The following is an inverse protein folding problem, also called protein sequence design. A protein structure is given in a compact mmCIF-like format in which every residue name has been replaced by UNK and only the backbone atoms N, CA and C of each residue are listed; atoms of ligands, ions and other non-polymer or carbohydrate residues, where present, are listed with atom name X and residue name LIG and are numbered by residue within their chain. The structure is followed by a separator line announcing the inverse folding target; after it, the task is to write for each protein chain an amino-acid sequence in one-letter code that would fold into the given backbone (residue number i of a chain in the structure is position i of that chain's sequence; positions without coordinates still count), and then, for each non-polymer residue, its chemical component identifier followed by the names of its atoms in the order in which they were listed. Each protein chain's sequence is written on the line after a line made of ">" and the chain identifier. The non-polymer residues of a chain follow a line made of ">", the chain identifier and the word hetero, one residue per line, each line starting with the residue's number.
data_IF_395595940355
#
_entry.id   IF_395595940355
#
_cell.length_a   1.000
_cell.length_b   1.000
_cell.length_c   1.000
_cell.angle_alpha   90.00
_cell.angle_beta   90.00
_cell.angle_gamma   90.00
#
_symmetry.space_group_name_H-M   'P 1'
#
loop_
_entity.id
_entity.type
_entity.pdbx_description
1 polymer ?
#
# COMPACT_ATOMS: atom_id res chain seq x y z
N UNK A 1 18.67 -15.48 13.15
CA UNK A 1 17.89 -15.24 11.99
C UNK A 1 18.90 -14.89 11.57
N UNK A 2 19.36 -15.73 9.87
CA UNK A 2 20.28 -14.99 8.96
C UNK A 2 20.04 -13.94 8.54
N UNK A 3 20.34 -12.59 9.04
CA UNK A 3 20.11 -11.54 7.53
C UNK A 3 20.84 -11.47 6.44
N UNK A 4 20.03 -12.24 5.68
CA UNK A 4 20.48 -12.35 4.29
C UNK A 4 20.63 -10.90 3.71
N UNK A 5 21.78 -10.53 3.72
CA UNK A 5 22.26 -8.87 2.62
C UNK A 5 22.23 -9.30 1.32
N UNK A 6 20.82 -8.73 1.06
CA UNK A 6 20.00 -8.62 -0.29
C UNK A 6 20.92 -7.68 -0.82
N UNK A 7 21.50 -8.12 -1.91
CA UNK A 7 22.24 -6.86 -2.52
C UNK A 7 21.23 -5.56 -3.12
N UNK A 8 21.47 -4.53 -2.36
CA UNK A 8 21.02 -3.26 -2.16
C UNK A 8 20.19 -2.27 -3.76
N UNK A 9 21.25 -2.71 -4.84
CA UNK A 9 20.85 -1.86 -5.84
C UNK A 9 19.79 -2.90 -6.44
N UNK A 10 19.98 -4.31 -6.75
CA UNK A 10 18.61 -5.24 -6.74
C UNK A 10 17.63 -5.05 -6.20
N UNK A 11 17.35 -4.85 -5.38
CA UNK A 11 16.80 -4.44 -4.15
C UNK A 11 15.75 -2.91 -4.59
N UNK A 12 16.50 -2.14 -4.37
CA UNK A 12 16.20 -0.89 -5.43
C UNK A 12 15.12 -1.02 -6.72
N UNK A 13 15.98 -0.78 -7.60
CA UNK A 13 15.73 -1.23 -8.87
C UNK A 13 14.34 -2.51 -9.01
N UNK A 14 13.69 -3.41 -8.83
CA UNK A 14 12.48 -3.81 -8.17
C UNK A 14 11.52 -2.97 -7.94
N UNK A 15 11.89 -2.16 -6.27
CA UNK A 15 10.65 -1.50 -6.18
C UNK A 15 10.71 0.07 -7.02
N UNK A 16 11.72 0.45 -7.61
CA UNK A 16 11.68 1.52 -8.85
C UNK A 16 10.65 1.19 -9.77
N UNK A 17 10.98 -0.16 -10.59
CA UNK A 17 10.29 -0.54 -11.15
C UNK A 17 9.00 -0.98 -10.93
N UNK A 18 8.39 -1.27 -10.02
CA UNK A 18 7.31 -1.77 -9.46
C UNK A 18 6.01 0.47 -9.37
N UNK A 19 7.30 1.24 -8.56
CA UNK A 19 6.54 2.50 -8.74
C UNK A 19 6.44 2.98 -9.87
N UNK A 20 7.02 2.81 -11.08
CA UNK A 20 6.76 2.88 -12.28
C UNK A 20 5.43 2.26 -12.54
N UNK A 21 5.22 1.12 -12.62
CA UNK A 21 3.85 0.36 -12.81
C UNK A 21 3.10 1.11 -12.04
N UNK A 22 2.92 0.94 -10.98
CA UNK A 22 1.81 1.36 -9.90
C UNK A 22 1.32 2.39 -10.22
N UNK A 23 2.24 3.77 -10.40
CA UNK A 23 2.17 5.08 -11.37
C UNK A 23 1.04 4.71 -12.59
N UNK A 24 1.13 4.21 -13.44
CA UNK A 24 0.70 4.16 -15.00
C UNK A 24 -0.72 2.95 -14.57
N UNK A 25 -0.70 2.08 -13.17
CA UNK A 25 -2.28 1.31 -13.26
C UNK A 25 -3.00 2.74 -12.09
N UNK A 26 -2.62 3.25 -11.54
CA UNK A 26 -3.17 4.68 -10.96
C UNK A 26 -3.85 5.92 -12.01
N UNK A 27 -3.12 6.08 -12.90
CA UNK A 27 -3.65 6.48 -14.12
C UNK A 27 -4.58 5.86 -14.34
N UNK A 28 -4.72 4.78 -15.08
CA UNK A 28 -5.82 3.80 -15.58
C UNK A 28 -6.66 3.12 -14.88
N UNK A 29 -6.74 3.37 -13.68
CA UNK A 29 -7.56 3.20 -12.35
C UNK A 29 -7.90 4.18 -11.48
N UNK A 30 -8.48 5.46 -11.61
CA UNK A 30 -8.46 6.74 -11.29
C UNK A 30 -8.87 5.83 -9.41
N UNK A 31 -9.18 6.55 -8.47
CA UNK A 31 -9.02 6.53 -6.97
C UNK A 31 -8.52 5.73 -6.25
N UNK A 32 -8.05 4.81 -6.80
CA UNK A 32 -7.03 3.56 -6.24
C UNK A 32 -5.75 3.90 -6.02
N UNK A 33 -5.47 3.13 -4.67
CA UNK A 33 -4.22 3.84 -4.73
C UNK A 33 -2.87 2.40 -4.48
N UNK A 34 -2.59 2.25 -5.65
CA UNK A 34 -1.22 0.74 -6.18
C UNK A 34 -0.64 1.10 -5.11
N UNK A 35 0.03 1.94 -4.28
CA UNK A 35 0.70 1.95 -3.74
C UNK A 35 0.78 1.47 -2.29
N UNK A 36 -0.39 1.05 -1.88
CA UNK A 36 -0.72 0.39 -1.05
C UNK A 36 -0.40 -0.73 -0.47
N UNK A 37 -0.70 -1.84 -1.57
CA UNK A 37 -0.30 -3.19 -1.55
C UNK A 37 0.96 -3.58 -1.42
N UNK A 38 2.01 -2.73 -2.31
CA UNK A 38 3.32 -2.54 -2.11
C UNK A 38 4.00 -2.24 -0.77
N UNK A 39 3.19 -1.13 -0.33
CA UNK A 39 3.92 -1.29 1.73
C UNK A 39 3.11 -2.46 2.22
N UNK A 40 2.02 -3.00 2.12
CA UNK A 40 1.58 -4.16 2.68
C UNK A 40 2.75 -5.45 2.42
N UNK A 41 3.10 -5.60 0.98
CA UNK A 41 4.36 -6.36 0.86
C UNK A 41 5.67 -6.29 1.62
N UNK A 42 5.81 -4.74 1.89
CA UNK A 42 7.49 -4.99 2.19
C UNK A 42 7.09 -5.19 3.99
N UNK A 43 6.05 -4.68 4.22
CA UNK A 43 6.05 -4.99 5.76
C UNK A 43 5.90 -6.81 6.21
N UNK A 44 5.51 -7.52 5.12
CA UNK A 44 5.63 -8.64 5.64
C UNK A 44 7.19 -9.24 5.51
N UNK A 45 8.19 -8.73 4.30
CA UNK A 45 9.51 -8.79 4.37
C UNK A 45 10.29 -8.38 5.77
N UNK A 46 9.54 -7.90 7.09
CA UNK A 46 10.68 -7.54 8.02
C UNK A 46 11.64 -6.55 8.22
N UNK A 47 11.77 -6.14 7.03
CA UNK A 47 12.72 -5.02 6.72
C UNK A 47 12.48 -3.67 6.66
N UNK A 48 12.55 -3.50 8.13
CA UNK A 48 11.52 -1.57 8.98
C UNK A 48 12.54 -0.53 8.39
N UNK A 49 13.79 -0.90 7.94
CA UNK A 49 14.50 0.45 7.01
C UNK A 49 13.51 0.68 5.53
N UNK A 50 13.62 -0.57 5.13
CA UNK A 50 12.81 -0.55 3.53
C UNK A 50 11.45 0.15 3.48
N UNK A 51 10.83 -0.73 4.09
CA UNK A 51 9.29 0.32 4.62
C UNK A 51 9.02 1.23 4.95
N UNK A 52 9.97 2.25 5.68
CA UNK A 52 9.88 3.30 6.04
C UNK A 52 10.62 4.42 4.97
N UNK A 53 11.62 3.84 4.32
CA UNK A 53 11.84 5.09 2.95
C UNK A 53 10.39 4.45 1.73
N UNK A 54 10.16 3.37 1.62
CA UNK A 54 9.18 2.84 1.00
C UNK A 54 7.63 3.91 1.10
N UNK A 55 7.04 3.67 2.68
CA UNK A 55 6.51 4.94 2.65
C UNK A 55 6.44 6.24 2.89
N UNK A 56 7.85 6.41 2.87
CA UNK A 56 8.17 7.83 2.84
C UNK A 56 8.48 8.74 1.13
N UNK A 57 8.47 7.63 0.78
CA UNK A 57 8.75 8.22 -1.19
C UNK A 57 7.15 8.31 -1.48
N UNK A 58 6.52 7.06 -0.90
CA UNK A 58 4.91 7.12 -1.53
C UNK A 58 4.45 7.46 -0.52
N UNK A 59 3.98 8.37 0.00
CA UNK A 59 3.60 9.38 1.14
C UNK A 59 3.69 11.10 0.18
N UNK A 60 5.58 11.06 -0.18
CA UNK A 60 5.66 12.64 -1.06
C UNK A 60 5.19 12.51 -2.27
N UNK A 61 4.85 11.04 -2.88
CA UNK A 61 4.71 11.13 -4.01
C UNK A 61 3.18 11.19 -4.43
N UNK A 62 2.22 10.75 -3.80
CA UNK A 62 0.95 11.16 -3.13
C UNK A 62 0.31 12.40 -2.89
N UNK A 63 1.04 13.33 -1.97
CA UNK A 63 0.89 14.37 -1.17
C UNK A 63 1.30 15.35 -2.66
N UNK A 64 2.21 15.11 -3.58
CA UNK A 64 2.74 16.19 -4.52
C UNK A 64 1.91 15.66 -5.42
N UNK A 65 0.88 14.99 -6.05
CA UNK A 65 0.16 14.43 -7.24
C UNK A 65 -1.41 15.03 -6.42
N UNK A 66 -1.41 14.84 -5.08
CA UNK A 66 -3.11 14.91 -4.77
C UNK A 66 -3.71 15.77 -4.54
N UNK A 67 -5.05 16.04 -4.62
CA UNK A 67 -6.02 17.38 -4.86
C UNK A 67 -6.30 17.98 -3.52
N UNK A 68 -6.36 16.55 -2.74
CA UNK A 68 -6.71 16.88 -1.09
C UNK A 68 -5.48 17.48 -0.27
N UNK A 69 -5.43 17.78 1.08
CA UNK A 69 -5.17 18.39 2.16
C UNK A 69 -3.80 17.80 2.65
N UNK A 70 -2.71 18.46 2.68
CA UNK A 70 -1.42 17.99 3.18
C UNK A 70 -1.56 16.95 4.13
N UNK A 71 -1.10 15.53 4.35
CA UNK A 71 -1.60 14.96 5.55
C UNK A 71 -2.23 13.55 5.17
N UNK A 72 -3.37 13.87 4.31
CA UNK A 72 -4.43 12.88 4.32
C UNK A 72 -3.48 11.20 3.74
N UNK A 73 -2.08 11.53 2.74
CA UNK A 73 -1.67 10.11 2.55
C UNK A 73 -0.66 9.85 3.52
N UNK A 74 -0.12 10.61 4.61
CA UNK A 74 0.09 10.15 5.74
C UNK A 74 -0.30 9.34 6.89
N UNK A 75 -1.63 9.75 6.67
CA UNK A 75 -2.60 9.34 7.72
C UNK A 75 -3.15 7.76 7.14
N UNK A 76 -3.09 7.99 5.90
CA UNK A 76 -3.73 6.48 4.77
C UNK A 76 -2.12 5.91 5.54
N UNK A 77 -1.31 5.86 5.00
CA UNK A 77 0.00 5.00 5.22
C UNK A 77 -0.37 4.35 6.53
N UNK A 78 -0.34 5.63 8.00
CA UNK A 78 -0.10 5.42 8.72
C UNK A 78 -1.16 4.36 9.85
N UNK A 79 -1.72 4.59 8.84
CA UNK A 79 -3.48 3.54 8.98
C UNK A 79 -3.19 2.27 8.73
N UNK A 80 -2.39 1.81 7.80
CA UNK A 80 -1.90 0.55 7.03
C UNK A 80 -1.00 -0.06 8.06
N UNK A 81 -0.03 0.53 8.49
CA UNK A 81 1.11 0.25 9.12
C UNK A 81 0.51 -0.05 10.60
N UNK A 82 -0.07 0.66 11.36
CA UNK A 82 -1.19 0.24 12.77
C UNK A 82 -2.43 -0.88 12.41
N UNK A 83 -2.76 -0.86 11.36
CA UNK A 83 -3.50 -2.59 10.63
C UNK A 83 -2.71 -3.74 10.62
N UNK A 84 -1.57 -3.32 10.18
CA UNK A 84 -0.78 -4.55 9.82
C UNK A 84 0.13 -4.73 11.10
N UNK A 85 0.75 -3.98 12.14
CA UNK A 85 0.96 -4.57 12.72
C UNK A 85 0.29 -5.39 14.36
N UNK A 86 -1.00 -4.39 14.43
CA UNK A 86 -2.12 -5.66 15.24
C UNK A 86 -2.19 -6.78 14.70
N UNK A 87 -2.91 -6.54 13.73
CA UNK A 87 -3.22 -7.51 12.67
C UNK A 87 -2.26 -9.27 12.73
N UNK A 88 -0.97 -8.62 12.50
CA UNK A 88 -0.18 -9.62 12.54
C UNK A 88 0.20 -9.97 14.40
N UNK A 89 -0.43 -9.51 14.98
CA UNK A 89 -0.33 -10.25 16.20
C UNK A 89 -1.46 -11.50 16.45
N UNK A 90 -2.64 -11.50 15.73
CA UNK A 90 -4.42 -11.89 15.95
C UNK A 90 -4.05 -13.36 14.45
N UNK A 91 -3.40 -12.86 13.33
CA UNK A 91 -3.17 -13.64 12.39
C UNK A 91 -1.76 -13.65 11.63
N UNK A 92 -1.80 -14.80 10.83
CA UNK A 92 -0.14 -14.97 10.14
C UNK A 92 -0.24 -13.49 8.78
N UNK A 93 0.82 -13.17 8.88
CA UNK A 93 0.65 -11.79 7.86
C UNK A 93 0.95 -12.10 6.43
N UNK A 94 0.83 -13.58 6.34
CA UNK A 94 1.06 -14.07 4.59
C UNK A 94 -0.40 -14.77 4.28
N UNK A 95 -1.31 -14.50 5.42
CA UNK A 95 -2.56 -15.86 5.11
C UNK A 95 -3.48 -14.40 3.77
N UNK A 96 -3.95 -14.84 2.99
CA UNK A 96 -4.83 -14.43 2.15
C UNK A 96 -6.14 -13.54 2.77
N UNK A 97 -6.48 -14.42 3.66
CA UNK A 97 -7.61 -14.44 4.73
C UNK A 97 -7.62 -12.68 5.36
N UNK A 98 -6.43 -13.12 5.69
CA UNK A 98 -5.69 -11.74 7.01
C UNK A 98 -6.13 -10.71 6.01
N UNK A 99 -5.35 -10.40 4.79
CA UNK A 99 -5.21 -9.32 3.35
C UNK A 99 -6.23 -8.97 3.17
N UNK A 100 -7.42 -9.97 2.83
CA UNK A 100 -8.62 -9.33 2.11
C UNK A 100 -9.35 -9.05 3.77
N UNK A 101 -9.30 -9.12 4.76
CA UNK A 101 -10.05 -8.42 5.82
C UNK A 101 -9.20 -6.88 5.86
N UNK A 102 -7.67 -7.12 6.07
CA UNK A 102 -7.14 -5.57 6.20
C UNK A 102 -7.87 -4.36 5.20
N UNK A 103 -7.63 -5.56 3.58
CA UNK A 103 -8.16 -4.52 2.60
C UNK A 103 -9.55 -3.66 2.68
N UNK A 104 -10.64 -4.73 3.22
CA UNK A 104 -11.82 -3.85 3.48
C UNK A 104 -11.69 -3.30 5.34
N UNK A 105 -11.09 -3.21 5.60
CA UNK A 105 -10.84 -2.29 7.01
C UNK A 105 -10.28 -1.00 5.97
N UNK A 106 -9.29 -0.64 5.32
CA UNK A 106 -8.80 -0.40 4.63
C UNK A 106 -9.72 0.87 3.43
N UNK A 107 -10.96 0.01 2.95
CA UNK A 107 -11.63 0.69 2.16
C UNK A 107 -12.51 1.53 3.14
N UNK A 108 -12.90 1.13 4.13
CA UNK A 108 -13.93 1.67 5.42
C UNK A 108 -13.06 2.79 5.94
N UNK A 109 -12.18 2.61 6.33
CA UNK A 109 -11.55 3.85 6.58
C UNK A 109 -10.96 4.94 5.87
N UNK A 110 -11.15 4.53 4.34
CA UNK A 110 -11.39 5.32 3.52
C UNK A 110 -12.45 6.18 2.89
N UNK A 111 -13.22 5.84 3.74
CA UNK A 111 -14.55 6.59 3.66
C UNK A 111 -14.48 7.76 4.47
N UNK A 112 -14.08 7.21 5.85
CA UNK A 112 -13.58 8.30 7.18
C UNK A 112 -12.71 8.76 6.51
N UNK A 113 -11.74 8.81 6.53
CA UNK A 113 -10.75 9.88 6.14
C UNK A 113 -10.54 10.70 5.00
N UNK A 114 -11.30 10.16 4.14
CA UNK A 114 -12.03 11.67 2.67
C UNK A 114 -12.75 12.61 3.31
N UNK A 115 -13.62 11.56 3.99
CA UNK A 115 -15.03 12.76 4.30
C UNK A 115 -14.39 13.96 5.50
N UNK A 116 -13.16 13.38 6.45
CA UNK A 116 -12.97 14.07 7.45
C UNK A 116 -12.03 15.36 7.05
N UNK A 117 -11.34 14.98 5.98
CA UNK A 117 -10.10 15.84 4.93
C UNK A 117 -10.92 16.44 4.34
N UNK A 118 -12.36 16.43 3.57
CA UNK A 118 -12.39 17.12 2.86
C UNK A 118 -13.24 18.22 3.58
N UNK A 119 -14.36 18.06 4.62
CA UNK A 119 -14.86 18.83 5.87
C UNK A 119 -14.00 19.97 6.41
N UNK A 120 -12.72 19.28 6.68
CA UNK A 120 -11.92 20.41 7.27
C UNK A 120 -11.11 21.59 6.26
N UNK A 121 -11.67 20.94 4.81
CA UNK A 121 -11.27 21.62 3.55
C UNK A 121 -12.82 22.18 2.75
N UNK A 122 -13.91 22.04 3.44
CA UNK A 122 -14.67 22.58 2.78
C UNK A 122 -14.99 22.32 1.71
N UNK A 123 -14.51 21.22 1.13
CA UNK A 123 -14.30 20.61 -0.13
C UNK A 123 -16.20 19.58 -0.01
N UNK A 124 -16.66 19.89 -1.77
CA UNK A 124 -18.02 18.56 -1.75
C UNK A 124 -17.67 17.12 -2.39
N UNK A 125 -17.49 16.46 -1.85
CA UNK A 125 -17.25 15.31 -1.75
C UNK A 125 -18.91 14.04 -2.62
N UNK A 126 -18.56 13.77 -3.57
CA UNK A 126 -19.34 13.07 -4.32
C UNK A 126 -19.62 11.57 -3.01
N UNK A 127 -20.33 11.28 -2.44
CA UNK A 127 -20.19 10.13 -1.70
C UNK A 127 -20.71 8.88 -2.73
N UNK A 128 -21.23 8.98 -3.73
CA UNK A 128 -21.71 7.86 -4.55
C UNK A 128 -20.34 7.34 -5.32
N UNK A 129 -19.66 8.51 -5.13
CA UNK A 129 -18.43 8.02 -6.22
C UNK A 129 -17.34 7.72 -5.27
N UNK A 130 -17.42 8.05 -4.30
CA UNK A 130 -16.29 8.07 -3.05
C UNK A 130 -16.51 6.26 -2.32
N UNK A 131 -18.15 5.80 -2.52
CA UNK A 131 -18.06 4.21 -1.80
C UNK A 131 -17.93 3.36 -2.99
N UNK A 132 -17.91 3.80 -4.41
CA UNK A 132 -17.71 2.79 -5.30
C UNK A 132 -15.43 2.54 -5.69
N UNK A 133 -15.39 3.96 -4.96
CA UNK A 133 -14.08 4.03 -5.00
C UNK A 133 -13.38 3.22 -3.38
N UNK A 134 -13.61 3.48 -2.81
CA UNK A 134 -13.80 2.29 -1.50
C UNK A 134 -14.11 0.91 -1.30
N UNK A 135 -14.76 0.12 -2.44
CA UNK A 135 -15.36 -0.73 -2.43
C UNK A 135 -14.10 -1.80 -3.81
N UNK A 136 -13.96 -0.33 -4.83
CA UNK A 136 -13.21 -1.12 -5.46
C UNK A 136 -11.57 -1.07 -5.19
N UNK A 137 -11.31 -0.20 -4.09
CA UNK A 137 -10.24 -0.18 -3.36
C UNK A 137 -9.72 -1.54 -2.28
N UNK A 138 -10.90 -2.35 -1.49
CA UNK A 138 -11.00 -3.07 -0.90
C UNK A 138 -10.66 -4.67 -1.68
N UNK A 139 -11.78 -4.29 -2.76
CA UNK A 139 -10.83 -5.52 -4.15
C UNK A 139 -9.69 -5.88 -4.70
N UNK A 140 -9.14 -4.61 -4.77
CA UNK A 140 -8.36 -4.37 -5.80
C UNK A 140 -6.73 -4.69 -5.17
N UNK A 141 -7.09 -4.44 -3.90
CA UNK A 141 -5.51 -4.61 -3.18
C UNK A 141 -5.52 -6.06 -2.78
N UNK A 142 -5.89 -6.60 -2.51
CA UNK A 142 -5.56 -8.23 -2.10
C UNK A 142 -5.54 -8.92 -3.34
N UNK A 143 -6.13 -8.35 -4.49
CA UNK A 143 -5.71 -8.97 -5.96
C UNK A 143 -4.02 -8.43 -6.54
N UNK A 144 -3.63 -7.68 -5.77
CA UNK A 144 -2.33 -6.64 -6.55
C UNK A 144 -1.14 -7.71 -5.81
N UNK A 145 -1.86 -7.59 -4.45
CA UNK A 145 -0.75 -8.04 -3.54
C UNK A 145 -0.79 -9.33 -3.81
N UNK A 146 -1.79 -10.87 -4.57
CA UNK A 146 -1.32 -11.86 -4.85
C UNK A 146 0.16 -11.57 -5.54
N UNK A 147 -0.51 -10.79 -6.72
CA UNK A 147 0.31 -10.82 -8.12
C UNK A 147 1.78 -10.54 -7.55
N UNK A 148 1.87 -9.42 -6.57
CA UNK A 148 3.32 -8.94 -6.50
C UNK A 148 3.98 -9.22 -5.33
N UNK A 149 3.18 -10.17 -4.38
CA UNK A 149 4.06 -11.31 -3.45
C UNK A 149 4.29 -12.25 -4.24
N UNK A 150 3.71 -12.97 -5.23
CA UNK A 150 3.89 -14.38 -6.33
C UNK A 150 5.17 -13.19 -6.69
N UNK A 151 5.55 -12.57 -7.84
CA UNK A 151 6.56 -12.09 -8.10
C UNK A 151 7.88 -11.74 -7.55
N UNK A 152 7.26 -10.60 -6.14
CA UNK A 152 8.44 -10.85 -4.94
C UNK A 152 9.04 -12.23 -4.58
N UNK A 153 8.39 -13.18 -4.55
CA UNK A 153 8.73 -14.96 -4.11
C UNK A 153 10.07 -15.10 -4.97
N UNK A 154 9.03 -14.79 -6.22
CA UNK A 154 10.10 -15.37 -7.37
C UNK A 154 11.49 -14.65 -7.86
N UNK A 155 11.69 -13.54 -7.77
CA UNK A 155 12.69 -12.44 -7.38
C UNK A 155 13.78 -12.86 -6.32
N UNK A 156 12.98 -12.99 -4.91
CA UNK A 156 13.81 -13.26 -4.13
C UNK A 156 14.88 -14.79 -4.04
N UNK A 157 13.91 -15.61 -4.67
CA UNK A 157 14.62 -17.15 -5.04
C UNK A 157 15.43 -16.73 -6.16
N UNK A 158 15.50 -16.27 -7.17
CA UNK A 158 16.69 -15.99 -8.25
C UNK A 158 17.69 -14.86 -7.65
N UNK A 159 17.33 -14.07 -6.22
CA UNK A 159 18.18 -13.48 -6.16
C UNK A 159 19.02 -14.50 -5.51
N UNK A 160 18.59 -15.05 -4.30
CA UNK A 160 19.60 -16.02 -3.34
C UNK A 160 20.22 -17.44 -3.91
N UNK A 161 19.67 -17.71 -5.42
CA UNK A 161 20.10 -18.50 -5.84
C UNK A 161 21.87 -18.25 -7.17
N UNK A 162 21.61 -17.68 -7.27
CA UNK A 162 23.40 -16.41 -7.29
C UNK A 162 24.33 -15.90 -6.22
#
# INVERSE_FOLDING_TARGET
>A
MRKSRRPLFKNIFWWLGYTVAAIWMQFAIAGVDFFMPAVICSMQEENPRQTFWLVTMFALIQEGTGAIAFGSSTLWYCSALILMYYGRWMFDANNFFFIVLVSCALGFWNLGLTMLMANLQNFQVNFELLVADSCLLAGIIPLVWIILYSLRQGYLRNVNAT
#
